data_IF_496232905849
#
_entry.id   IF_496232905849
#
_cell.length_a   1.000
_cell.length_b   1.000
_cell.length_c   1.000
_cell.angle_alpha   90.00
_cell.angle_beta   90.00
_cell.angle_gamma   90.00
#
_symmetry.space_group_name_H-M   'P 1'
#
loop_
_entity.id
_entity.type
_entity.pdbx_description
1 polymer ?
#
# COMPACT_ATOMS: atom_id res chain seq x y z
N UNK A 1 21.63 0.19 -15.55
CA UNK A 1 21.36 1.56 -15.05
C UNK A 1 21.53 1.09 -13.44
N UNK A 2 22.39 1.46 -12.41
CA UNK A 2 22.02 1.59 -11.29
C UNK A 2 21.32 2.30 -10.43
N UNK A 3 19.98 2.22 -10.40
CA UNK A 3 18.62 2.78 -9.66
C UNK A 3 19.16 2.45 -8.33
N UNK A 4 19.74 3.82 -7.96
CA UNK A 4 20.32 3.74 -6.50
C UNK A 4 18.92 4.49 -5.37
N UNK A 5 18.93 3.85 -4.10
CA UNK A 5 18.45 3.87 -3.29
C UNK A 5 16.42 3.73 -3.13
N UNK A 6 16.03 2.59 -3.41
CA UNK A 6 14.63 1.86 -1.91
C UNK A 6 14.88 2.71 -0.84
N UNK A 7 14.64 3.94 -0.96
CA UNK A 7 15.09 4.51 0.37
C UNK A 7 13.28 3.78 0.85
N UNK A 8 13.82 2.70 2.09
CA UNK A 8 12.57 1.82 2.58
C UNK A 8 11.47 2.74 2.87
N UNK A 9 10.18 2.57 2.25
CA UNK A 9 9.29 3.38 2.60
C UNK A 9 8.61 2.70 3.88
N UNK A 10 8.36 2.94 4.81
CA UNK A 10 7.71 2.47 5.96
C UNK A 10 6.61 1.52 5.53
N UNK A 11 6.30 0.73 6.21
CA UNK A 11 4.65 0.06 6.14
C UNK A 11 3.54 1.38 6.82
N UNK A 12 4.06 1.71 7.44
CA UNK A 12 3.39 3.07 8.16
C UNK A 12 2.77 3.91 7.55
N UNK A 13 4.23 4.45 6.30
CA UNK A 13 3.35 5.57 5.18
C UNK A 13 3.15 4.94 4.02
N UNK A 14 2.67 3.67 3.43
CA UNK A 14 1.92 3.06 3.08
C UNK A 14 0.45 3.03 3.11
N UNK A 15 0.58 2.71 4.70
CA UNK A 15 -1.04 2.27 5.12
C UNK A 15 -1.56 4.34 5.01
N UNK A 16 -0.91 5.03 6.22
CA UNK A 16 -1.36 6.49 5.82
C UNK A 16 -1.60 6.95 4.59
N UNK A 17 -0.90 6.34 3.05
CA UNK A 17 -1.56 6.83 1.88
C UNK A 17 -2.79 6.67 1.73
N UNK A 18 -3.53 5.11 1.64
CA UNK A 18 -4.95 5.09 2.13
C UNK A 18 -5.91 5.87 2.74
N UNK A 19 -5.39 5.71 4.04
CA UNK A 19 -6.07 6.56 5.10
C UNK A 19 -6.50 8.48 4.30
N UNK A 20 -5.33 8.75 4.03
CA UNK A 20 -5.04 10.31 3.49
C UNK A 20 -6.22 10.56 2.04
N UNK A 21 -6.06 9.32 1.29
CA UNK A 21 -6.63 9.38 -0.26
C UNK A 21 -7.96 10.03 0.09
N UNK A 22 -8.51 10.87 -0.99
CA UNK A 22 -9.79 10.59 -0.78
C UNK A 22 -11.08 9.26 -1.43
N UNK A 23 -9.87 8.63 -2.32
CA UNK A 23 -10.40 7.46 -2.89
C UNK A 23 -10.79 6.40 -1.77
N UNK A 24 -11.67 5.40 -2.17
CA UNK A 24 -11.71 4.53 -1.13
C UNK A 24 -10.93 3.41 -1.50
N UNK A 25 -10.25 3.64 -2.59
CA UNK A 25 -9.35 1.86 -2.88
C UNK A 25 -8.58 2.39 -3.86
N UNK A 26 -7.27 1.84 -3.99
CA UNK A 26 -5.67 2.41 -4.47
C UNK A 26 -5.73 1.24 -6.00
N UNK A 27 -5.44 1.76 -6.93
CA UNK A 27 -4.50 0.40 -7.62
C UNK A 27 -3.37 0.11 -7.34
N UNK A 28 -2.62 -0.60 -7.09
CA UNK A 28 -0.93 -0.77 -7.25
C UNK A 28 -0.04 -0.09 -8.03
N UNK A 29 -0.98 0.94 -9.19
CA UNK A 29 -0.26 1.55 -9.69
C UNK A 29 0.20 2.90 -8.98
N UNK A 30 -1.31 3.33 -8.75
CA UNK A 30 -1.27 4.56 -8.02
C UNK A 30 -0.41 4.72 -6.57
N UNK A 31 -0.26 3.74 -5.70
CA UNK A 31 0.76 2.98 -4.65
C UNK A 31 2.05 3.28 -5.17
N UNK A 32 2.55 3.27 -6.40
CA UNK A 32 4.17 2.67 -6.51
C UNK A 32 4.41 4.05 -6.94
N UNK A 33 3.62 4.88 -7.73
CA UNK A 33 3.60 6.41 -8.42
C UNK A 33 3.64 7.16 -7.01
N UNK A 34 2.81 7.10 -5.78
CA UNK A 34 2.84 8.35 -4.66
C UNK A 34 4.25 7.71 -3.81
N UNK A 35 4.88 6.68 -3.76
CA UNK A 35 5.42 6.07 -2.84
C UNK A 35 7.02 5.89 -3.68
N UNK A 36 7.22 6.47 -5.18
CA UNK A 36 8.12 6.68 -6.05
C UNK A 36 8.80 4.86 -6.20
N UNK A 37 7.56 3.81 -6.25
CA UNK A 37 8.36 2.71 -6.52
C UNK A 37 7.99 2.14 -7.84
N UNK A 38 8.59 0.90 -8.32
CA UNK A 38 7.82 0.70 -9.43
C UNK A 38 6.63 -0.42 -8.80
N UNK A 39 5.88 -0.69 -9.87
CA UNK A 39 4.94 -1.66 -9.98
C UNK A 39 5.08 -3.20 -9.31
N UNK A 40 6.11 -3.89 -9.33
CA UNK A 40 6.59 -4.90 -9.25
C UNK A 40 7.24 -4.86 -7.99
N UNK A 41 8.14 -3.91 -7.59
CA UNK A 41 8.40 -3.39 -6.56
C UNK A 41 7.30 -3.24 -5.26
N UNK A 42 6.35 -1.98 -5.75
CA UNK A 42 4.65 -1.87 -4.45
C UNK A 42 4.06 -3.73 -4.33
N UNK A 43 4.23 -4.20 -5.61
CA UNK A 43 3.12 -5.67 -5.37
C UNK A 43 3.31 -6.37 -4.15
N UNK A 44 4.29 -6.72 -3.76
CA UNK A 44 4.70 -7.81 -2.95
C UNK A 44 4.55 -6.84 -1.31
N UNK A 45 4.89 -5.91 -1.17
CA UNK A 45 4.61 -4.63 0.00
C UNK A 45 3.44 -5.08 0.35
N UNK A 46 2.31 -4.72 -0.70
CA UNK A 46 1.23 -4.63 -0.64
C UNK A 46 0.33 -5.98 0.03
N UNK A 47 0.98 -6.96 -0.63
CA UNK A 47 0.65 -8.14 -0.22
C UNK A 47 1.05 -8.84 1.14
N UNK A 48 2.38 -8.35 1.35
CA UNK A 48 2.58 -8.57 2.88
C UNK A 48 1.38 -7.78 3.93
N UNK A 49 1.39 -6.68 3.37
CA UNK A 49 -0.02 -5.82 4.22
C UNK A 49 -1.13 -6.61 4.18
N UNK A 50 -1.59 -7.22 3.74
CA UNK A 50 -2.33 -7.90 3.39
C UNK A 50 -2.52 -9.10 4.07
N UNK A 51 -1.33 -9.56 4.01
CA UNK A 51 -0.97 -10.96 5.19
C UNK A 51 -0.97 -10.61 6.29
N UNK A 52 -0.35 -9.33 6.37
CA UNK A 52 -0.52 -8.80 8.08
C UNK A 52 -2.64 -8.44 8.60
N UNK A 53 -3.11 -8.33 7.60
CA UNK A 53 -4.47 -7.54 8.16
C UNK A 53 -4.73 -6.46 7.79
N UNK A 54 -3.62 -6.06 7.52
CA UNK A 54 -3.57 -4.25 7.52
C UNK A 54 -4.82 -3.97 6.01
N UNK A 55 -4.01 -4.55 5.03
CA UNK A 55 -4.99 -4.21 3.45
C UNK A 55 -5.92 -5.37 3.42
N UNK A 56 -6.69 -4.74 2.56
CA UNK A 56 -7.73 -5.56 2.23
C UNK A 56 -7.53 -5.34 0.26
N UNK A 57 -7.97 -6.64 -0.39
CA UNK A 57 -7.86 -6.95 -1.67
C UNK A 57 -8.78 -7.21 -2.14
N UNK A 58 -9.40 -6.62 -3.47
CA UNK A 58 -10.07 -7.08 -4.59
C UNK A 58 -9.57 -7.72 -5.65
N UNK A 59 -9.39 -9.00 -6.19
CA UNK A 59 -8.51 -9.50 -7.12
C UNK A 59 -10.04 -10.25 -7.55
N UNK A 60 -10.30 -9.76 -9.64
CA UNK A 60 -10.75 -10.32 -10.36
C UNK A 60 -10.77 -9.30 -11.70
N UNK A 61 -10.13 -8.37 -11.80
CA UNK A 61 -10.66 -7.36 -12.63
C UNK A 61 -8.68 -7.55 -13.15
N UNK A 62 -8.69 -7.40 -13.96
CA UNK A 62 -6.68 -6.73 -14.57
C UNK A 62 -5.75 -5.92 -14.07
N UNK A 63 -6.37 -5.51 -13.03
CA UNK A 63 -5.29 -4.91 -12.09
C UNK A 63 -6.05 -4.98 -10.65
N UNK A 64 -5.50 -5.46 -9.77
CA UNK A 64 -5.75 -5.64 -7.97
C UNK A 64 -5.78 -4.13 -7.08
N UNK A 65 -7.28 -4.00 -6.62
CA UNK A 65 -7.74 -2.89 -5.79
C UNK A 65 -7.24 -3.12 -4.50
N UNK A 66 -6.94 -1.85 -3.57
CA UNK A 66 -6.51 -2.15 -2.43
C UNK A 66 -7.14 -0.92 -1.43
N UNK A 67 -7.34 -1.77 -0.29
CA UNK A 67 -7.95 -0.47 0.85
C UNK A 67 -7.80 -0.85 1.84
N UNK A 68 -7.64 0.21 2.96
CA UNK A 68 -7.40 -0.12 4.31
C UNK A 68 -8.28 -1.38 5.06
N UNK A 69 -8.09 -1.54 5.57
CA UNK A 69 -9.16 -2.59 6.53
C UNK A 69 -9.18 -2.03 7.81
N UNK A 70 -9.91 -2.52 8.32
CA UNK A 70 -10.51 -1.71 9.88
C UNK A 70 -9.41 -2.15 11.38
N UNK A 71 -8.61 -3.27 10.84
CA UNK A 71 -7.36 -3.88 11.55
C UNK A 71 -6.18 -2.38 11.33
N UNK A 72 -6.23 -2.26 9.89
CA UNK A 72 -5.03 -1.15 9.41
C UNK A 72 -5.67 0.15 10.01
N UNK A 73 -6.92 0.83 10.11
CA UNK A 73 -7.03 1.70 10.48
C UNK A 73 -6.50 1.93 12.00
N UNK A 74 -6.97 0.61 12.81
CA UNK A 74 -6.76 0.43 14.57
C UNK A 74 -4.87 0.67 14.75
N UNK A 75 -4.28 -0.06 13.48
CA UNK A 75 -2.71 0.10 13.76
C UNK A 75 -2.34 1.41 13.49
N UNK A 76 -2.60 2.47 12.78
CA UNK A 76 -2.39 3.88 12.26
C UNK A 76 -2.73 4.34 13.84
N UNK A 77 -3.68 4.68 14.41
CA UNK A 77 -4.66 4.88 15.48
C UNK A 77 -3.49 4.81 16.62
N UNK A 78 -2.90 3.43 16.36
CA UNK A 78 -2.05 3.06 17.61
C UNK A 78 0.06 3.52 17.82
N UNK A 79 0.08 3.98 16.28
CA UNK A 79 1.79 4.09 15.78
C UNK A 79 1.32 5.65 15.57
N UNK A 80 0.81 6.44 15.26
CA UNK A 80 0.89 7.68 15.45
C UNK A 80 0.75 8.49 16.27
#
# INVERSE_FOLDING_TARGET
>A
MPGGREETVEDIEILMLFSKSDDPALFTGEVADEIGFSNQGTLPRLRELEEKGLLETKSGGRVPIWWLSDEGHEYLDQNL
#
